data_IF_294055289936
#
_entry.id   IF_294055289936
#
_cell.length_a   1.000
_cell.length_b   1.000
_cell.length_c   1.000
_cell.angle_alpha   90.00
_cell.angle_beta   90.00
_cell.angle_gamma   90.00
#
_symmetry.space_group_name_H-M   'P 1'
#
loop_
_entity.id
_entity.type
_entity.pdbx_description
1 polymer ?
#
# COMPACT_ATOMS: atom_id res chain seq x y z
N UNK A 1 -19.11 14.45 -9.61
CA UNK A 1 -17.89 13.77 -10.17
C UNK A 1 -16.77 13.37 -9.11
N UNK A 2 -16.15 14.85 -9.28
CA UNK A 2 -14.72 15.02 -8.62
C UNK A 2 -14.63 14.43 -7.14
N UNK A 3 -15.41 14.91 -6.48
CA UNK A 3 -15.43 14.24 -4.70
C UNK A 3 -15.24 12.70 -4.50
N UNK A 4 -16.37 12.09 -5.38
CA UNK A 4 -16.13 10.76 -5.49
C UNK A 4 -15.16 10.43 -5.97
N UNK A 5 -14.26 10.73 -6.92
CA UNK A 5 -13.09 9.86 -7.29
C UNK A 5 -12.01 10.39 -6.03
N UNK A 6 -11.99 11.11 -5.29
CA UNK A 6 -10.96 11.37 -4.67
C UNK A 6 -11.41 10.87 -2.96
N UNK A 7 -12.57 10.25 -3.01
CA UNK A 7 -13.18 9.56 -2.02
C UNK A 7 -12.06 7.85 -2.19
N UNK A 8 -12.38 7.63 -3.19
CA UNK A 8 -12.13 6.47 -3.98
C UNK A 8 -10.55 6.08 -3.93
N UNK A 9 -10.34 7.14 -4.34
CA UNK A 9 -8.26 7.39 -4.14
C UNK A 9 -8.00 7.15 -3.10
N UNK A 10 -8.83 7.76 -2.05
CA UNK A 10 -8.39 7.74 -0.84
C UNK A 10 -8.88 6.28 0.15
N UNK A 11 -9.68 5.62 0.08
CA UNK A 11 -10.14 4.71 0.52
C UNK A 11 -9.02 3.46 -0.75
N UNK A 12 -9.25 3.46 -1.75
CA UNK A 12 -8.57 2.53 -2.57
C UNK A 12 -6.81 2.75 -1.70
N UNK A 13 -5.74 3.66 -1.81
CA UNK A 13 -4.86 3.96 -0.83
C UNK A 13 -5.10 3.56 0.29
N UNK A 14 -6.08 3.05 1.24
CA UNK A 14 -5.74 2.89 2.53
C UNK A 14 -5.83 1.10 2.57
N UNK A 15 -6.70 0.48 1.68
CA UNK A 15 -6.62 -0.74 1.09
C UNK A 15 -5.38 -1.19 0.79
N UNK A 16 -4.59 -0.90 0.04
CA UNK A 16 -3.52 -0.58 -0.48
C UNK A 16 -2.36 -0.77 0.70
N UNK A 17 -2.59 0.30 1.50
CA UNK A 17 -1.90 0.27 2.82
C UNK A 17 -1.79 -0.90 3.95
N UNK A 18 -3.16 -1.00 3.78
CA UNK A 18 -3.48 -1.99 4.66
C UNK A 18 -3.01 -3.64 4.61
N UNK A 19 -3.39 -3.54 3.01
CA UNK A 19 -2.70 -5.13 2.62
C UNK A 19 -1.20 -5.56 2.38
N UNK A 20 -0.53 -4.13 1.76
CA UNK A 20 0.67 -4.21 1.83
C UNK A 20 1.66 -4.43 3.45
N UNK A 21 1.23 -3.88 4.53
CA UNK A 21 1.21 -3.72 6.21
C UNK A 21 0.51 -5.25 6.55
N UNK A 22 -0.28 -5.64 6.09
CA UNK A 22 -0.67 -7.24 6.79
C UNK A 22 -0.08 -8.45 6.07
N UNK A 23 0.43 -8.09 4.50
CA UNK A 23 1.40 -9.47 4.05
C UNK A 23 2.81 -8.84 4.88
N UNK A 24 3.73 -7.82 4.79
CA UNK A 24 4.98 -7.67 5.70
C UNK A 24 4.84 -8.42 7.07
N UNK A 25 3.38 -7.84 8.10
CA UNK A 25 3.70 -8.65 9.19
C UNK A 25 3.42 -10.32 8.87
N UNK A 26 2.52 -10.89 8.61
CA UNK A 26 2.34 -12.04 7.82
C UNK A 26 3.28 -12.72 7.58
N UNK A 27 4.50 -11.94 6.71
CA UNK A 27 5.71 -12.38 5.97
C UNK A 27 6.45 -12.10 7.47
N UNK A 28 7.11 -11.36 8.46
CA UNK A 28 7.44 -11.65 9.24
C UNK A 28 7.50 -12.58 10.65
N UNK A 29 5.98 -12.92 10.77
CA UNK A 29 5.75 -13.75 11.61
C UNK A 29 6.15 -15.57 10.86
N UNK A 30 6.37 -15.41 9.96
CA UNK A 30 7.10 -16.78 8.81
C UNK A 30 5.79 -17.47 8.27
N UNK A 31 4.64 -16.89 8.61
CA UNK A 31 3.31 -17.43 7.87
C UNK A 31 3.32 -17.62 6.42
N UNK A 32 3.76 -16.52 5.78
CA UNK A 32 3.43 -16.15 4.37
C UNK A 32 5.25 -16.62 4.20
N UNK A 33 5.70 -16.84 2.89
CA UNK A 33 6.93 -16.63 2.29
C UNK A 33 7.32 -15.59 1.54
N UNK A 34 7.75 -14.22 2.11
CA UNK A 34 7.85 -13.34 1.05
C UNK A 34 8.73 -13.73 0.04
N UNK A 35 9.71 -14.28 0.06
CA UNK A 35 10.34 -15.10 -1.04
C UNK A 35 10.07 -15.11 -2.12
N UNK A 36 8.71 -15.48 -2.49
CA UNK A 36 7.60 -15.76 -3.21
C UNK A 36 7.72 -14.44 -4.20
N UNK A 37 7.43 -13.33 -3.49
CA UNK A 37 7.27 -11.95 -4.35
C UNK A 37 9.09 -11.89 -4.06
N UNK A 38 9.92 -12.66 -4.03
CA UNK A 38 11.57 -11.70 -4.69
C UNK A 38 11.59 -11.94 -6.01
N UNK A 39 11.54 -10.47 -6.57
CA UNK A 39 12.10 -10.81 -8.18
C UNK A 39 13.75 -10.35 -7.97
N UNK A 40 14.19 -11.18 -8.85
CA UNK A 40 15.66 -10.83 -8.72
C UNK A 40 16.78 -10.57 -7.60
N UNK A 41 17.66 -9.76 -7.95
CA UNK A 41 18.26 -9.59 -6.32
C UNK A 41 17.43 -8.58 -5.20
N UNK A 42 15.92 -8.22 -5.84
CA UNK A 42 15.43 -7.59 -4.75
C UNK A 42 15.06 -8.52 -3.41
N UNK A 43 14.93 -8.93 -2.34
CA UNK A 43 14.19 -9.11 -1.18
C UNK A 43 12.76 -8.61 -1.25
N UNK A 44 11.75 -9.94 -1.53
CA UNK A 44 10.18 -10.08 -1.29
C UNK A 44 9.66 -8.75 -0.46
N UNK A 45 10.10 -8.90 0.35
CA UNK A 45 9.96 -7.90 1.89
C UNK A 45 10.41 -6.45 1.42
N UNK A 46 11.31 -5.97 0.57
CA UNK A 46 10.99 -4.75 0.11
C UNK A 46 10.16 -4.74 -1.13
N UNK A 47 9.90 -5.28 -2.10
CA UNK A 47 8.78 -5.57 -2.61
C UNK A 47 6.94 -5.11 -2.57
N UNK A 48 6.71 -5.70 -1.27
CA UNK A 48 5.86 -5.47 -0.45
C UNK A 48 6.01 -4.20 0.27
N UNK A 49 7.45 -3.64 0.60
CA UNK A 49 7.37 -2.77 1.66
C UNK A 49 6.70 -1.43 0.90
N UNK A 50 7.64 -1.29 -0.46
CA UNK A 50 7.05 -0.53 -1.59
C UNK A 50 5.84 -0.32 -2.02
N UNK A 51 5.09 -1.54 -1.69
CA UNK A 51 3.91 -1.52 -1.93
C UNK A 51 2.68 -0.70 -0.87
N UNK A 52 3.18 -0.90 0.19
CA UNK A 52 2.96 -0.80 1.49
C UNK A 52 2.88 0.68 1.19
N UNK A 53 4.32 1.41 1.33
CA UNK A 53 4.62 2.78 1.31
C UNK A 53 3.72 3.81 0.03
N UNK A 54 3.73 3.20 -1.11
CA UNK A 54 2.57 3.66 -2.47
C UNK A 54 1.29 3.82 -1.68
N UNK A 55 0.60 2.95 -1.30
CA UNK A 55 -0.56 3.12 -0.28
C UNK A 55 -0.70 3.84 0.08
N UNK A 56 0.07 4.18 1.41
CA UNK A 56 0.66 5.52 2.39
C UNK A 56 0.59 6.62 1.56
N UNK A 57 1.22 6.99 0.33
CA UNK A 57 1.47 8.17 -0.37
C UNK A 57 -0.06 8.20 -1.46
N UNK A 58 -0.83 7.20 -1.89
CA UNK A 58 -1.51 7.29 -2.43
C UNK A 58 -2.86 8.30 -1.65
N UNK A 59 -2.83 7.40 -0.49
CA UNK A 59 -3.93 7.88 0.40
C UNK A 59 -4.01 9.36 0.94
N UNK A 60 -2.57 9.72 1.16
CA UNK A 60 -1.96 11.12 1.60
C UNK A 60 -2.43 12.21 0.67
N UNK A 61 -2.44 12.01 -0.94
CA UNK A 61 -2.21 12.83 -2.39
C UNK A 61 -3.91 12.97 -1.87
N UNK A 62 -4.57 11.58 -1.59
CA UNK A 62 -6.05 12.05 -1.69
C UNK A 62 -6.65 12.50 -0.57
N UNK A 63 -6.00 12.81 0.35
CA UNK A 63 -6.69 13.94 1.55
C UNK A 63 -6.21 15.42 1.41
N UNK A 64 -4.86 15.08 0.25
CA UNK A 64 -4.30 16.59 0.22
C UNK A 64 -5.61 17.20 -1.33
N UNK A 65 -6.13 16.66 -1.60
CA UNK A 65 -6.96 17.14 -2.74
C UNK A 65 -8.49 17.04 -2.27
N UNK A 66 -8.99 16.14 -1.44
CA UNK A 66 -10.11 16.99 -0.33
C UNK A 66 -9.82 18.01 -0.05
N UNK A 67 -8.59 18.40 0.93
CA UNK A 67 -8.67 19.51 1.81
C UNK A 67 -8.49 20.73 0.81
N UNK A 68 -8.17 20.75 -0.46
CA UNK A 68 -7.70 22.11 -1.19
C UNK A 68 -9.30 22.36 -2.59
N UNK A 69 -10.38 21.77 -1.72
CA UNK A 69 -11.85 21.81 -2.74
C UNK A 69 -12.76 21.80 -1.51
#
# INVERSE_FOLDING_TARGET
MLKKLIQFLIGFGCVLACTGIGVLALGFLGVVNVERFAFGLSAGVRIVGSVAIAGCLLSAIGYGLKENI
#
